data_IF_956005846532
#
_entry.id   IF_956005846532
#
_cell.length_a   1.000
_cell.length_b   1.000
_cell.length_c   1.000
_cell.angle_alpha   90.00
_cell.angle_beta   90.00
_cell.angle_gamma   90.00
#
_symmetry.space_group_name_H-M   'P 1'
#
loop_
_entity.id
_entity.type
_entity.pdbx_description
1 polymer ?
#
# COMPACT_ATOMS: atom_id res chain seq x y z
N UNK A 1 -11.58 6.79 11.04
CA UNK A 1 -11.24 5.79 9.54
C UNK A 1 -11.05 4.79 9.66
N UNK A 2 -10.96 3.11 9.10
CA UNK A 2 -10.34 2.72 8.90
C UNK A 2 -9.84 2.51 7.51
N UNK A 3 -8.90 2.01 6.93
CA UNK A 3 -7.88 2.17 5.60
C UNK A 3 -7.14 0.96 5.67
N UNK A 4 -7.59 -0.11 4.81
CA UNK A 4 -6.92 -1.52 4.40
C UNK A 4 -6.06 -1.34 3.67
N UNK A 5 -4.77 -0.94 3.11
CA UNK A 5 -4.28 -1.94 1.57
C UNK A 5 -3.87 -3.34 1.35
N UNK A 6 -4.26 -3.56 0.41
CA UNK A 6 -4.06 -5.27 0.28
C UNK A 6 -3.73 -5.35 -0.91
N UNK A 7 -2.55 -6.48 -1.53
CA UNK A 7 -2.46 -6.44 -2.74
C UNK A 7 -2.98 -8.17 -2.52
N UNK A 8 -3.90 -7.86 -3.82
CA UNK A 8 -4.71 -8.92 -3.99
C UNK A 8 -4.04 -10.12 -4.98
N UNK A 9 -3.00 -10.21 -5.16
CA UNK A 9 -2.58 -10.95 -6.71
C UNK A 9 -3.12 -11.26 -7.57
N UNK A 10 -2.72 -10.88 -8.91
CA UNK A 10 -3.14 -11.40 -9.97
C UNK A 10 -4.48 -11.14 -10.33
N UNK A 11 -4.85 -10.05 -10.04
CA UNK A 11 -6.55 -9.56 -9.86
C UNK A 11 -7.48 -10.34 -9.13
N UNK A 12 -7.28 -10.57 -8.49
CA UNK A 12 -7.75 -11.80 -7.42
C UNK A 12 -8.59 -12.74 -8.46
N UNK A 13 -7.97 -13.14 -9.34
CA UNK A 13 -9.33 -13.88 -10.53
C UNK A 13 -8.89 -15.51 -9.80
N UNK A 14 -9.82 -16.00 -9.29
CA UNK A 14 -10.61 -17.39 -8.48
C UNK A 14 -10.51 -17.15 -7.09
N UNK A 15 -10.72 -16.57 -6.87
CA UNK A 15 -10.15 -16.33 -5.16
C UNK A 15 -11.08 -14.74 -4.20
N UNK A 16 -11.92 -14.36 -5.21
CA UNK A 16 -13.00 -13.46 -4.64
C UNK A 16 -13.74 -13.45 -3.39
N UNK A 17 -13.96 -15.03 -3.22
CA UNK A 17 -14.97 -15.17 -1.98
C UNK A 17 -13.81 -15.02 -0.84
N UNK A 18 -12.40 -15.72 -0.90
CA UNK A 18 -11.36 -15.60 0.09
C UNK A 18 -10.92 -14.25 0.40
N UNK A 19 -10.99 -13.21 -0.74
CA UNK A 19 -10.65 -11.82 -0.39
C UNK A 19 -11.44 -11.31 0.12
N UNK A 20 -12.80 -11.24 -0.30
CA UNK A 20 -14.17 -10.60 0.67
C UNK A 20 -13.87 -11.23 1.54
N UNK A 21 -14.10 -12.54 2.29
CA UNK A 21 -13.79 -12.94 3.49
C UNK A 21 -12.83 -12.24 4.89
N UNK A 22 -11.79 -11.73 3.98
CA UNK A 22 -10.57 -11.30 4.74
C UNK A 22 -10.63 -9.81 4.73
N UNK A 23 -11.49 -9.31 3.92
CA UNK A 23 -11.99 -7.68 3.61
C UNK A 23 -12.55 -7.46 4.78
N UNK A 24 -13.69 -8.55 4.98
CA UNK A 24 -14.85 -8.96 5.96
C UNK A 24 -14.29 -8.40 7.37
N UNK A 25 -13.67 -9.42 7.63
CA UNK A 25 -12.67 -9.77 9.15
C UNK A 25 -12.15 -8.81 9.53
N UNK A 26 -11.19 -8.04 8.99
CA UNK A 26 -10.66 -6.80 8.79
C UNK A 26 -11.91 -5.42 9.32
N UNK A 27 -13.06 -5.32 8.40
CA UNK A 27 -13.98 -4.36 8.99
C UNK A 27 -13.28 -3.21 8.48
N UNK A 28 -13.12 -2.69 7.74
CA UNK A 28 -12.58 -1.29 7.05
C UNK A 28 -13.63 -0.58 6.68
N UNK A 29 -13.46 0.70 6.30
CA UNK A 29 -14.29 1.80 5.61
C UNK A 29 -13.45 1.86 4.62
N UNK A 30 -13.00 2.14 4.36
CA UNK A 30 -11.97 1.93 2.81
C UNK A 30 -10.83 0.70 2.59
N UNK A 31 -10.39 0.51 1.36
CA UNK A 31 -10.24 -0.20 1.17
C UNK A 31 -9.05 -0.39 -0.25
N UNK A 32 -7.79 0.04 -0.04
CA UNK A 32 -6.81 0.41 -1.23
C UNK A 32 -6.26 -1.09 -2.09
N UNK A 33 -6.24 -1.28 -2.95
CA UNK A 33 -6.14 -2.22 -3.84
C UNK A 33 -4.82 -2.04 -4.33
N UNK A 34 -3.92 -3.89 -4.38
CA UNK A 34 -2.78 -3.08 -5.79
C UNK A 34 -3.20 -5.20 -6.52
N UNK A 35 -2.58 -4.67 -7.62
CA UNK A 35 -3.51 -5.96 -8.58
C UNK A 35 -4.37 -6.02 -8.87
N UNK A 36 -5.38 -4.65 -8.73
CA UNK A 36 -7.07 -4.65 -9.46
C UNK A 36 -6.62 -4.24 -10.51
N UNK A 37 -6.86 -5.67 -11.27
CA UNK A 37 -6.46 -5.50 -12.88
C UNK A 37 -7.72 -5.92 -13.86
N UNK A 38 -8.74 -6.32 -12.80
CA UNK A 38 -9.90 -7.43 -13.34
C UNK A 38 -11.15 -6.55 -12.90
N UNK A 39 -12.11 -5.33 -13.64
CA UNK A 39 -13.32 -4.72 -13.07
C UNK A 39 -14.32 -5.63 -12.33
N UNK A 40 -14.51 -6.90 -12.93
CA UNK A 40 -15.46 -7.65 -12.74
C UNK A 40 -15.07 -8.03 -11.68
N UNK A 41 -13.87 -8.99 -11.18
CA UNK A 41 -13.46 -9.56 -9.96
C UNK A 41 -13.61 -8.74 -8.72
N UNK A 42 -13.22 -7.36 -9.30
CA UNK A 42 -13.61 -6.35 -8.03
C UNK A 42 -14.70 -6.00 -7.35
N UNK A 43 -15.75 -6.38 -8.52
CA UNK A 43 -17.62 -5.66 -8.55
C UNK A 43 -17.44 -6.63 -7.67
N UNK A 44 -17.15 -8.13 -7.78
CA UNK A 44 -17.75 -8.95 -7.27
C UNK A 44 -17.65 -9.54 -5.77
N UNK A 45 -15.76 -8.54 -5.59
CA UNK A 45 -15.30 -9.11 -3.93
C UNK A 45 -15.79 -7.55 -3.35
N UNK A 46 -16.31 -6.44 -4.12
CA UNK A 46 -17.09 -5.27 -3.69
C UNK A 46 -18.67 -5.84 -3.09
N UNK A 47 -19.56 -6.29 -3.85
CA UNK A 47 -20.24 -7.06 -3.50
C UNK A 47 -20.32 -7.96 -2.18
N UNK A 48 -19.75 -9.10 -2.28
CA UNK A 48 -19.28 -9.96 -1.34
C UNK A 48 -19.01 -9.62 0.01
N UNK A 49 -18.26 -8.17 -0.21
CA UNK A 49 -18.04 -7.60 1.43
C UNK A 49 -18.80 -6.44 1.83
N UNK A 50 -19.84 -6.17 0.89
CA UNK A 50 -20.91 -5.64 1.38
C UNK A 50 -20.03 -4.20 0.60
N UNK A 51 -19.31 -3.50 0.10
CA UNK A 51 -18.81 -2.51 -0.60
C UNK A 51 -19.77 -1.49 -1.39
N UNK A 52 -20.58 -0.61 -0.78
CA UNK A 52 -21.35 0.20 -2.28
C UNK A 52 -20.62 0.93 -2.70
N UNK A 53 -19.30 1.34 -2.88
CA UNK A 53 -18.34 2.34 -3.63
C UNK A 53 -17.18 1.27 -3.93
N UNK A 54 -16.72 1.43 -5.87
CA UNK A 54 -15.78 0.69 -5.92
C UNK A 54 -15.15 1.53 -7.15
N UNK A 55 -14.07 0.77 -7.35
CA UNK A 55 -13.02 1.11 -8.75
C UNK A 55 -12.37 0.40 -8.82
N UNK A 56 -12.21 0.24 -9.94
CA UNK A 56 -10.99 -0.72 -10.97
C UNK A 56 -10.96 -0.51 -12.64
N UNK A 57 -9.75 -0.45 -13.32
CA UNK A 57 -9.42 -0.35 -14.61
C UNK A 57 -8.52 -1.30 -15.08
N UNK A 58 -9.11 -1.67 -16.03
CA UNK A 58 -8.10 -2.65 -16.98
C UNK A 58 -6.80 -1.87 -17.23
N UNK A 59 -6.14 -2.81 -17.37
CA UNK A 59 -4.58 -2.62 -17.36
C UNK A 59 -4.10 -1.44 -16.33
N UNK A 60 -4.64 -1.05 -14.75
CA UNK A 60 -4.26 -0.49 -13.67
C UNK A 60 -3.97 -1.58 -12.73
N UNK A 61 -2.66 -1.20 -11.44
CA UNK A 61 -2.86 -1.98 -10.97
C UNK A 61 -3.54 -1.71 -9.75
N UNK A 62 -4.13 -0.54 -9.46
CA UNK A 62 -4.44 0.22 -8.37
C UNK A 62 -6.46 -0.01 -8.28
N UNK A 63 -6.91 -0.14 -7.45
CA UNK A 63 -8.44 0.19 -7.31
C UNK A 63 -8.73 0.26 -5.68
N UNK A 64 -10.37 0.05 -5.53
CA UNK A 64 -10.89 0.57 -3.98
C UNK A 64 -11.81 0.26 -4.25
N UNK A 65 -12.06 -0.38 -2.47
CA UNK A 65 -13.79 -0.43 -2.42
C UNK A 65 -14.10 0.77 -1.01
N UNK A 66 -14.97 1.52 -0.98
CA UNK A 66 -15.18 2.07 0.03
C UNK A 66 -16.90 1.83 0.78
N UNK A 67 -16.61 2.32 1.70
CA UNK A 67 -18.17 2.05 2.51
C UNK A 67 -18.65 3.58 2.76
N UNK A 68 -17.70 4.65 2.28
CA UNK A 68 -17.67 5.75 2.80
C UNK A 68 -18.38 6.20 1.41
N UNK A 69 -18.87 7.70 1.33
CA UNK A 69 -18.77 7.86 -0.12
C UNK A 69 -17.95 8.41 -0.68
N UNK A 70 -17.49 8.35 -2.00
CA UNK A 70 -16.22 9.05 -2.72
C UNK A 70 -17.01 9.88 -3.37
N UNK A 71 -16.32 10.91 -3.38
CA UNK A 71 -16.61 12.48 -4.13
C UNK A 71 -16.57 12.25 -5.49
N UNK A 72 -14.96 12.18 -5.72
CA UNK A 72 -14.15 11.94 -6.56
C UNK A 72 -12.89 10.69 -6.59
N UNK A 73 -12.77 10.28 -8.33
CA UNK A 73 -11.70 9.55 -7.98
C UNK A 73 -10.89 9.23 -9.52
N UNK A 74 -9.43 9.19 -9.79
CA UNK A 74 -8.82 8.90 -10.79
C UNK A 74 -7.85 8.46 -10.81
N UNK A 75 -7.46 7.86 -11.99
CA UNK A 75 -5.86 7.53 -12.50
C UNK A 75 -5.24 8.51 -13.05
N UNK A 76 -4.28 9.06 -12.10
CA UNK A 76 -3.46 9.80 -12.64
C UNK A 76 -1.92 9.53 -12.95
N UNK A 77 -1.48 9.58 -13.76
CA UNK A 77 0.34 9.22 -14.54
C UNK A 77 0.83 10.91 -14.39
N UNK A 78 1.62 10.90 -13.23
CA UNK A 78 2.65 12.10 -13.46
C UNK A 78 3.66 11.79 -14.49
N UNK A 79 3.91 12.78 -14.86
CA UNK A 79 5.17 12.98 -16.19
C UNK A 79 6.28 11.65 -15.96
N UNK A 80 6.47 10.65 -16.51
CA UNK A 80 7.78 10.16 -16.63
C UNK A 80 7.66 8.75 -15.26
N UNK A 81 6.39 8.06 -14.93
CA UNK A 81 6.03 7.68 -14.23
C UNK A 81 5.24 6.50 -15.11
N UNK A 82 5.83 5.13 -14.67
CA UNK A 82 5.29 4.08 -15.46
C UNK A 82 3.99 3.56 -14.81
N UNK A 83 3.51 3.73 -13.55
CA UNK A 83 2.33 3.58 -13.04
C UNK A 83 1.45 4.85 -12.37
N UNK A 84 0.56 4.53 -12.47
CA UNK A 84 -1.15 5.49 -12.24
C UNK A 84 -1.13 5.38 -10.64
N UNK A 85 -0.45 7.08 -10.25
CA UNK A 85 -1.50 6.44 -8.94
C UNK A 85 -3.02 6.50 -9.01
N UNK A 86 -3.78 5.73 -8.05
CA UNK A 86 -4.88 6.37 -8.08
C UNK A 86 -5.63 6.85 -6.92
N UNK A 87 -6.49 8.22 -7.39
CA UNK A 87 -6.70 9.15 -5.78
C UNK A 87 -8.08 9.25 -5.79
N UNK A 88 -8.56 9.19 -4.21
CA UNK A 88 -9.56 8.87 -3.89
C UNK A 88 -9.65 10.18 -2.91
N UNK A 89 -11.08 11.18 -3.50
CA UNK A 89 -11.70 12.14 -2.83
C UNK A 89 -12.92 11.86 -2.38
N UNK A 90 -12.92 11.55 -0.59
CA UNK A 90 -13.62 11.00 0.49
C UNK A 90 -14.95 12.26 0.65
N UNK A 91 -15.86 12.18 1.42
CA UNK A 91 -16.70 12.77 2.00
C UNK A 91 -16.33 13.28 3.54
N UNK A 92 -17.20 14.20 4.16
CA UNK A 92 -17.25 14.43 5.31
C UNK A 92 -16.15 14.82 6.36
N UNK A 93 -14.67 15.21 5.59
CA UNK A 93 -13.53 15.56 6.20
C UNK A 93 -12.41 14.54 5.99
N UNK A 94 -12.72 13.35 5.90
CA UNK A 94 -11.83 12.28 5.59
C UNK A 94 -10.78 12.64 5.00
N UNK A 95 -9.62 11.92 5.12
CA UNK A 95 -7.90 11.85 4.32
C UNK A 95 -8.33 11.72 2.50
N UNK A 96 -7.70 12.62 1.96
CA UNK A 96 -7.56 12.34 0.81
C UNK A 96 -6.83 10.77 0.63
N UNK A 97 -6.73 9.96 -0.14
CA UNK A 97 -6.12 8.40 0.11
C UNK A 97 -6.03 8.12 -1.53
N UNK A 98 -4.55 8.19 -1.69
CA UNK A 98 -3.27 8.09 -2.69
C UNK A 98 -2.96 6.48 -2.69
N UNK A 99 -3.47 5.89 -3.74
CA UNK A 99 -3.31 3.94 -3.71
C UNK A 99 -2.22 3.78 -4.44
N UNK A 100 -1.10 3.24 -4.60
CA UNK A 100 -0.14 2.69 -5.72
C UNK A 100 0.42 1.34 -5.25
N UNK A 101 1.17 1.26 -6.45
CA UNK A 101 1.73 0.11 -6.52
C UNK A 101 3.15 -0.23 -7.49
N UNK A 102 4.37 -0.04 -6.55
CA UNK A 102 5.48 0.11 -7.65
C UNK A 102 6.15 -0.82 -7.90
N UNK A 103 6.82 -0.78 -9.08
CA UNK A 103 7.18 -1.74 -9.42
C UNK A 103 7.67 -2.98 -8.83
N UNK A 104 8.02 -4.09 -8.83
CA UNK A 104 8.36 -6.01 -7.90
C UNK A 104 9.73 -5.75 -8.35
N UNK A 105 11.08 -5.98 -7.46
CA UNK A 105 12.12 -6.62 -7.76
C UNK A 105 13.16 -6.16 -6.95
N UNK A 106 14.21 -6.99 -6.23
CA UNK A 106 14.74 -6.27 -5.24
C UNK A 106 16.61 -6.30 -6.19
N UNK A 107 16.87 -5.91 -7.03
CA UNK A 107 17.80 -5.00 -7.56
C UNK A 107 17.91 -3.33 -7.36
N UNK A 108 19.37 -3.73 -7.30
CA UNK A 108 19.72 -1.95 -7.25
C UNK A 108 19.27 -0.81 -8.38
N UNK A 109 18.98 -1.55 -9.87
CA UNK A 109 18.80 -0.94 -10.81
C UNK A 109 17.14 -0.51 -10.55
N UNK A 110 16.42 -1.74 -10.33
CA UNK A 110 14.90 -1.52 -9.76
C UNK A 110 14.66 -0.44 -8.85
N UNK A 111 15.30 -0.47 -7.86
CA UNK A 111 15.12 0.46 -6.73
C UNK A 111 15.72 1.86 -7.11
N UNK A 112 16.33 2.29 -7.62
CA UNK A 112 16.68 3.24 -8.52
C UNK A 112 15.56 3.80 -9.85
N UNK A 113 14.91 3.01 -9.84
CA UNK A 113 13.55 3.15 -11.04
C UNK A 113 12.38 3.23 -10.70
N UNK A 114 12.10 2.83 -9.06
CA UNK A 114 11.06 2.73 -8.07
C UNK A 114 11.37 4.45 -7.62
N UNK A 115 12.79 4.31 -7.00
CA UNK A 115 12.91 6.13 -6.28
C UNK A 115 12.89 7.01 -7.11
N UNK A 116 12.87 6.83 -9.02
CA UNK A 116 12.24 7.66 -9.94
C UNK A 116 11.35 8.12 -9.88
N UNK A 117 10.40 6.95 -9.97
CA UNK A 117 9.14 6.83 -9.71
C UNK A 117 8.08 7.61 -8.86
N UNK A 118 8.44 7.00 -8.03
CA UNK A 118 8.17 7.83 -6.35
C UNK A 118 8.37 9.15 -6.36
N UNK A 119 9.16 9.60 -7.03
CA UNK A 119 9.31 10.97 -7.15
C UNK A 119 8.52 12.13 -7.39
N UNK A 120 8.31 11.05 -8.68
CA UNK A 120 7.73 11.98 -9.99
C UNK A 120 6.10 11.77 -9.33
N UNK A 121 5.89 10.84 -8.49
CA UNK A 121 4.30 10.74 -7.48
C UNK A 121 4.32 11.70 -6.60
N UNK A 122 5.00 12.30 -6.11
CA UNK A 122 5.27 13.09 -4.69
C UNK A 122 5.20 14.34 -5.31
N UNK A 123 6.30 14.61 -6.36
CA UNK A 123 6.29 16.10 -7.06
C UNK A 123 4.60 16.44 -7.73
N UNK A 124 3.70 15.36 -8.41
CA UNK A 124 2.61 15.47 -8.66
C UNK A 124 1.26 16.10 -7.48
N UNK A 125 1.93 15.01 -6.36
CA UNK A 125 0.47 14.93 -5.15
C UNK A 125 1.21 16.97 -4.28
N UNK A 126 2.41 17.41 -4.61
CA UNK A 126 2.71 18.39 -3.80
C UNK A 126 2.49 19.57 -4.80
N UNK A 127 2.21 19.55 -6.40
CA UNK A 127 2.03 20.31 -7.08
C UNK A 127 0.45 19.76 -7.35
N UNK A 128 -0.50 19.66 -6.50
CA UNK A 128 -1.58 19.45 -5.98
C UNK A 128 -2.23 19.94 -5.13
N UNK A 129 -1.33 19.66 -3.94
CA UNK A 129 -1.52 20.19 -2.66
C UNK A 129 -1.56 21.96 -3.44
N UNK A 130 -0.28 22.27 -4.04
CA UNK A 130 -0.44 23.92 -4.10
C UNK A 130 -1.61 24.54 -5.00
N UNK A 131 -1.93 23.62 -6.11
CA UNK A 131 -3.16 24.66 -6.52
C UNK A 131 -3.99 24.61 -6.15
N UNK A 132 -4.40 23.66 -5.03
CA UNK A 132 -5.78 23.33 -4.52
C UNK A 132 -5.47 23.85 -3.11
N UNK A 133 -4.84 24.79 -2.53
CA UNK A 133 -4.29 25.59 -1.32
C UNK A 133 -4.53 24.63 -0.35
N UNK A 134 -4.08 23.87 -0.54
CA UNK A 134 -3.84 22.55 0.83
C UNK A 134 -5.13 22.20 1.29
N UNK A 135 -5.50 22.03 0.23
CA UNK A 135 -7.60 21.44 0.84
C UNK A 135 -7.49 19.99 1.25
N UNK A 136 -6.29 19.23 0.57
CA UNK A 136 -6.33 18.22 1.40
C UNK A 136 -4.79 17.89 2.22
N UNK A 137 -4.04 19.00 2.94
CA UNK A 137 -3.21 19.04 3.80
C UNK A 137 -2.50 17.46 4.57
N UNK A 138 -4.16 16.97 5.27
CA UNK A 138 -4.53 15.73 5.76
C UNK A 138 -4.61 14.67 4.24
N UNK A 139 -3.75 14.00 4.22
CA UNK A 139 -3.68 12.48 3.15
C UNK A 139 -2.80 11.38 3.40
N UNK A 140 -3.28 10.10 3.27
CA UNK A 140 -1.91 9.46 3.20
C UNK A 140 -1.90 8.28 1.70
N UNK A 141 -0.72 7.95 1.77
CA UNK A 141 -0.29 6.95 0.78
C UNK A 141 -0.63 5.77 0.97
N UNK A 142 -1.31 4.81 0.40
CA UNK A 142 -1.37 3.66 0.46
C UNK A 142 -0.73 2.64 -0.17
N UNK A 143 -0.21 1.13 -0.19
CA UNK A 143 -0.15 0.44 -1.35
C UNK A 143 1.20 -0.30 -1.00
N UNK A 144 1.33 -1.22 -2.16
CA UNK A 144 2.75 -2.29 -1.85
C UNK A 144 3.84 -1.11 -2.75
N UNK A 145 5.01 -1.20 -1.70
CA UNK A 145 5.76 0.13 -2.81
C UNK A 145 7.14 -1.10 -2.99
N UNK A 146 7.34 -2.36 -2.80
CA UNK A 146 7.84 -3.35 -2.62
C UNK A 146 9.34 -2.52 -2.96
N UNK A 147 9.71 -2.25 -1.35
CA UNK A 147 10.59 -1.83 -1.19
C UNK A 147 10.66 -1.62 0.84
N UNK A 148 11.83 -2.03 1.28
CA UNK A 148 12.74 -2.38 2.42
C UNK A 148 12.63 -0.67 2.88
N UNK A 149 12.42 -0.45 4.44
CA UNK A 149 12.46 0.65 4.97
C UNK A 149 14.03 0.50 5.08
N UNK A 150 14.36 1.83 5.93
CA UNK A 150 15.77 1.82 6.34
C UNK A 150 15.71 1.28 7.82
N UNK A 151 16.96 0.56 8.45
CA UNK A 151 16.65 -0.12 9.87
C UNK A 151 15.88 -1.57 10.10
N UNK A 152 15.46 -1.99 9.16
CA UNK A 152 14.20 -3.38 9.12
C UNK A 152 15.97 -4.20 8.75
N UNK A 153 15.75 -5.44 9.75
CA UNK A 153 16.70 -6.89 9.08
C UNK A 153 15.94 -7.11 7.97
N UNK A 154 17.06 -7.61 7.27
CA UNK A 154 16.52 -8.12 5.89
C UNK A 154 17.40 -10.06 5.90
N UNK A 155 16.61 -11.00 5.82
CA UNK A 155 17.24 -11.75 5.98
C UNK A 155 16.87 -12.49 4.47
N UNK A 156 17.85 -12.74 3.55
CA UNK A 156 17.29 -13.62 2.31
C UNK A 156 17.72 -14.84 2.40
N UNK A 157 17.64 -15.44 3.35
CA UNK A 157 18.06 -17.45 3.76
C UNK A 157 16.74 -17.60 3.15
N UNK A 158 15.21 -17.02 3.92
CA UNK A 158 14.12 -17.76 3.04
C UNK A 158 13.86 -17.74 1.52
N UNK A 159 14.41 -16.64 0.96
CA UNK A 159 14.18 -16.28 -0.42
C UNK A 159 14.79 -17.53 -1.42
N UNK A 160 14.24 -17.64 -2.62
CA UNK A 160 14.59 -18.78 -3.87
C UNK A 160 16.13 -18.25 -4.17
N UNK A 161 17.04 -19.52 -4.42
CA UNK A 161 17.90 -19.31 -4.60
C UNK A 161 18.71 -17.77 -5.88
N UNK A 162 17.29 -17.91 -6.78
CA UNK A 162 18.47 -17.02 -7.72
C UNK A 162 17.77 -15.58 -7.16
N UNK A 163 17.22 -15.19 -5.84
CA UNK A 163 17.22 -13.60 -5.37
C UNK A 163 18.32 -13.74 -4.58
N UNK A 164 18.65 -14.94 -3.90
CA UNK A 164 19.76 -14.58 -3.09
C UNK A 164 20.73 -14.27 -4.15
N UNK A 165 20.86 -15.06 -4.74
CA UNK A 165 22.24 -14.75 -6.10
C UNK A 165 22.28 -13.26 -6.02
N UNK A 166 21.02 -12.50 -6.73
CA UNK A 166 20.89 -11.28 -7.32
C UNK A 166 21.05 -10.46 -5.86
N UNK A 167 20.55 -10.67 -4.88
CA UNK A 167 20.77 -10.29 -3.68
C UNK A 167 22.04 -9.97 -3.10
N UNK A 168 23.32 -11.18 -3.15
CA UNK A 168 24.63 -11.25 -3.17
C UNK A 168 25.37 -10.93 -4.21
N UNK A 169 24.94 -10.51 -6.16
CA UNK A 169 25.42 -9.30 -6.88
C UNK A 169 25.30 -8.10 -5.82
N UNK A 170 24.44 -7.87 -5.50
CA UNK A 170 23.85 -6.06 -5.04
C UNK A 170 24.65 -5.82 -4.02
N UNK A 171 25.97 -6.52 -3.25
CA UNK A 171 26.16 -6.65 -2.66
C UNK A 171 26.00 -6.84 -0.99
N UNK A 172 25.04 -7.96 -0.82
CA UNK A 172 24.53 -8.67 0.18
C UNK A 172 23.36 -7.42 0.85
N UNK A 173 23.26 -6.65 -0.04
CA UNK A 173 21.72 -5.82 1.17
C UNK A 173 21.60 -5.38 0.06
N UNK A 174 19.52 -4.96 0.23
CA UNK A 174 19.08 -4.18 -0.49
C UNK A 174 18.78 -2.68 -0.29
N UNK A 175 19.13 -1.89 -1.36
CA UNK A 175 18.74 -0.65 -1.31
C UNK A 175 17.54 -0.16 -0.85
N UNK A 176 17.19 1.05 0.13
CA UNK A 176 16.26 1.31 0.36
C UNK A 176 15.75 2.95 0.16
N UNK A 177 16.39 3.47 -0.41
CA UNK A 177 16.26 4.65 -1.35
C UNK A 177 14.98 5.25 -1.32
N UNK A 178 13.82 4.29 -1.35
CA UNK A 178 12.41 4.52 -1.94
C UNK A 178 11.88 4.84 -0.50
N UNK A 179 11.77 4.06 0.96
CA UNK A 179 11.02 4.40 1.96
C UNK A 179 12.66 5.83 2.48
N UNK A 180 13.67 5.44 2.27
CA UNK A 180 14.19 7.06 2.71
C UNK A 180 14.09 8.22 2.40
N UNK A 181 13.57 8.15 0.73
CA UNK A 181 12.48 9.22 0.31
C UNK A 181 11.42 9.76 0.83
N UNK A 182 10.44 9.05 0.95
CA UNK A 182 9.36 9.37 1.83
C UNK A 182 9.53 9.82 3.54
N UNK A 183 10.91 9.24 3.99
CA UNK A 183 10.85 10.05 4.89
C UNK A 183 11.54 11.15 4.83
N UNK A 184 12.20 11.68 4.02
CA UNK A 184 12.76 12.96 3.54
C UNK A 184 11.96 13.83 2.83
N UNK A 185 11.01 13.65 2.29
CA UNK A 185 9.83 14.60 2.13
C UNK A 185 8.95 14.60 3.32
N UNK A 186 8.77 14.38 4.66
CA UNK A 186 8.10 14.71 5.54
C UNK A 186 7.25 13.85 5.74
N UNK A 187 7.09 12.49 5.15
CA UNK A 187 6.12 11.42 5.63
C UNK A 187 6.24 10.67 6.96
N UNK A 188 5.42 10.46 7.30
CA UNK A 188 5.55 8.91 8.74
C UNK A 188 5.05 7.59 8.11
N UNK A 189 5.84 6.89 8.27
CA UNK A 189 5.12 5.52 8.43
C UNK A 189 4.15 5.27 9.38
N UNK A 190 2.65 4.77 8.97
CA UNK A 190 2.20 4.11 10.22
C UNK A 190 2.25 2.94 11.26
N UNK A 191 3.04 2.11 10.52
CA UNK A 191 3.40 1.43 11.23
C UNK A 191 4.67 1.50 12.29
N UNK A 192 5.61 2.22 11.76
CA UNK A 192 7.01 2.42 12.79
C UNK A 192 5.99 3.87 13.53
N UNK A 193 4.96 4.54 13.38
CA UNK A 193 4.24 5.30 14.65
C UNK A 193 3.85 4.64 15.70
N UNK A 194 3.18 3.50 15.44
CA UNK A 194 2.82 2.78 16.14
C UNK A 194 3.60 1.93 16.92
N UNK A 195 4.45 1.04 15.95
CA UNK A 195 5.59 -0.26 16.53
C UNK A 195 6.75 0.69 16.18
N UNK A 196 7.84 1.36 17.09
CA UNK A 196 9.03 2.04 17.02
C UNK A 196 9.42 1.04 17.05
N UNK A 197 10.06 -0.56 17.70
CA UNK A 197 10.79 -1.79 17.88
C UNK A 197 10.68 -2.12 16.50
N UNK A 198 11.63 -1.98 15.52
CA UNK A 198 11.81 -2.86 14.45
C UNK A 198 11.74 -4.22 14.01
N UNK A 199 12.63 -4.21 15.44
CA UNK A 199 13.28 -6.03 15.29
C UNK A 199 12.59 -6.70 16.71
N UNK A 200 11.04 -6.07 17.06
CA UNK A 200 10.24 -6.84 18.02
C UNK A 200 9.12 -7.34 17.11
N UNK A 201 9.13 -5.93 16.33
CA UNK A 201 7.53 -5.40 15.81
C UNK A 201 7.84 -5.18 14.29
N UNK A 202 8.58 -6.62 13.44
CA UNK A 202 8.76 -5.87 12.07
C UNK A 202 7.80 -5.69 10.94
N UNK A 203 6.36 -6.18 11.47
CA UNK A 203 5.51 -5.96 10.46
C UNK A 203 5.44 -6.51 9.00
N UNK A 204 5.98 -7.63 8.78
CA UNK A 204 6.02 -8.56 7.56
C UNK A 204 4.56 -8.74 7.00
N UNK A 205 4.39 -8.29 5.99
CA UNK A 205 3.39 -8.60 4.94
C UNK A 205 3.64 -9.71 4.08
N UNK A 206 5.16 -9.76 3.74
CA UNK A 206 4.86 -11.04 2.38
C UNK A 206 6.40 -11.91 3.02
N UNK A 207 6.50 -13.10 2.01
CA UNK A 207 5.01 -14.08 1.63
C UNK A 207 4.71 -14.36 2.70
N UNK A 208 2.94 -15.20 2.58
CA UNK A 208 1.79 -15.18 3.80
C UNK A 208 2.37 -16.34 4.52
N UNK A 209 3.02 -17.45 3.61
CA UNK A 209 3.78 -18.60 3.88
C UNK A 209 4.58 -18.41 4.85
N UNK A 210 5.94 -17.83 4.79
CA UNK A 210 7.04 -17.14 4.96
C UNK A 210 7.19 -15.95 5.42
N UNK A 211 6.33 -15.19 6.42
CA UNK A 211 6.45 -13.75 6.48
C UNK A 211 7.62 -13.05 6.93
N UNK A 212 8.51 -12.74 5.97
CA UNK A 212 9.98 -12.30 6.37
C UNK A 212 10.48 -10.68 6.03
N UNK A 213 9.45 -10.25 5.15
CA UNK A 213 9.32 -8.96 4.70
C UNK A 213 8.26 -8.33 4.85
N UNK A 214 8.84 -6.76 4.79
CA UNK A 214 7.58 -5.64 4.89
C UNK A 214 7.51 -4.74 3.41
N UNK A 215 6.71 -5.25 2.42
CA UNK A 215 6.37 -4.16 1.48
C UNK A 215 5.57 -3.42 1.27
N UNK A 216 4.17 -3.47 2.22
CA UNK A 216 2.70 -2.74 1.85
C UNK A 216 3.11 -1.70 3.54
N UNK A 217 2.87 -0.59 3.00
CA UNK A 217 2.57 0.46 3.49
C UNK A 217 1.52 1.73 3.68
N UNK A 218 1.50 2.16 4.57
CA UNK A 218 0.45 3.45 4.69
C UNK A 218 1.49 4.54 5.16
N UNK A 219 1.43 5.81 4.58
CA UNK A 219 2.14 6.99 5.04
C UNK A 219 1.06 7.97 5.19
N UNK A 220 1.32 8.94 6.47
CA UNK A 220 0.68 10.00 6.41
C UNK A 220 2.34 11.12 6.16
N UNK A 221 1.99 12.33 6.05
CA UNK A 221 2.26 13.65 6.27
C UNK A 221 2.84 13.47 8.00
N UNK A 222 3.65 13.81 8.20
CA UNK A 222 4.50 14.05 9.63
C UNK A 222 3.50 14.48 10.67
N UNK A 223 3.23 15.69 10.23
CA UNK A 223 2.71 16.83 11.09
C UNK A 223 1.36 15.85 11.04
N UNK A 224 0.71 14.56 10.60
CA UNK A 224 -0.53 14.22 11.17
C UNK A 224 -0.04 12.59 11.45
N UNK A 225 0.90 12.18 11.58
CA UNK A 225 1.68 11.06 12.29
C UNK A 225 1.25 10.37 13.87
N UNK A 226 0.46 11.80 14.61
CA UNK A 226 -0.41 11.03 15.58
C UNK A 226 -1.88 11.30 15.65
N UNK A 227 -2.39 11.44 14.43
CA UNK A 227 -3.84 10.12 13.82
C UNK A 227 -4.08 9.07 13.64
N UNK A 228 -2.45 8.24 13.34
CA UNK A 228 -2.49 6.94 13.88
C UNK A 228 -2.88 6.73 15.24
N UNK A 229 -3.93 5.88 15.09
CA UNK A 229 -3.89 5.30 16.05
C UNK A 229 -3.60 3.83 16.64
N UNK A 230 -4.14 2.87 15.41
CA UNK A 230 -3.58 1.76 14.98
C UNK A 230 -2.98 1.43 13.83
N UNK A 231 -2.29 0.02 13.95
CA UNK A 231 -1.37 0.07 12.52
C UNK A 231 -1.51 -1.52 12.78
N UNK A 232 -2.15 -2.36 11.69
CA UNK A 232 -2.29 -3.99 12.26
C UNK A 232 -1.84 -4.95 10.58
N UNK A 233 -0.93 -5.83 10.60
CA UNK A 233 -0.75 -6.78 9.37
C UNK A 233 -2.13 -8.20 10.52
N UNK A 234 -3.09 -8.11 9.35
CA UNK A 234 -4.39 -8.95 8.94
C UNK A 234 -3.85 -10.18 9.21
N UNK A 235 -3.81 -11.14 9.96
CA UNK A 235 -3.39 -12.47 9.61
C UNK A 235 -4.49 -13.31 9.55
N UNK A 236 -5.68 -13.14 10.18
CA UNK A 236 -6.29 -13.77 10.38
C UNK A 236 -7.97 -13.16 9.31
N UNK A 237 -8.90 -13.96 9.24
CA UNK A 237 -9.23 -15.45 9.26
C UNK A 237 -8.43 -15.94 8.75
N UNK A 238 -8.29 -17.57 8.78
CA UNK A 238 -6.87 -18.77 8.11
C UNK A 238 -6.87 -18.39 6.69
N UNK A 239 -7.94 -17.97 6.19
CA UNK A 239 -8.07 -18.30 4.60
C UNK A 239 -7.48 -16.20 3.67
N UNK A 240 -7.15 -16.42 4.84
CA UNK A 240 -5.92 -14.77 4.06
C UNK A 240 -4.26 -15.64 4.04
N UNK A 241 -4.22 -16.49 4.60
CA UNK A 241 -2.78 -17.76 3.71
C UNK A 241 -3.48 -18.24 2.63
N UNK A 242 -4.71 -18.14 2.09
CA UNK A 242 -5.01 -18.43 0.65
C UNK A 242 -5.40 -17.68 -0.28
N UNK A 243 -5.96 -16.54 0.63
CA UNK A 243 -6.30 -15.42 -0.56
C UNK A 243 -5.44 -14.79 -1.28
N UNK A 244 -4.17 -14.15 -0.91
CA UNK A 244 -3.26 -13.64 -1.69
C UNK A 244 -1.57 -14.42 -1.36
N UNK A 245 -0.69 -13.77 -1.36
CA UNK A 245 0.67 -13.86 -1.62
C UNK A 245 1.29 -12.88 0.00
N UNK A 246 0.03 -12.07 -0.31
CA UNK A 246 0.91 -10.75 0.71
C UNK A 246 -0.12 -10.75 2.27
N UNK A 247 -0.50 -10.36 3.34
CA UNK A 247 -1.46 -10.22 4.61
C UNK A 247 -1.55 -8.72 4.18
N UNK A 248 -3.36 -8.39 4.22
CA UNK A 248 -3.67 -6.90 4.28
C UNK A 248 -2.95 -6.16 5.53
N UNK A 249 -2.34 -4.68 5.29
CA UNK A 249 -2.06 -3.75 6.64
C UNK A 249 -3.69 -2.61 6.82
N UNK A 250 -4.16 -2.92 7.87
CA UNK A 250 -5.28 -2.18 8.54
C UNK A 250 -4.22 -0.84 9.66
N UNK A 251 -4.97 -0.08 8.99
CA UNK A 251 -4.53 1.37 9.42
C UNK A 251 -5.96 1.91 10.38
N UNK A 252 -5.96 2.43 11.55
CA UNK A 252 -6.86 3.23 11.77
C UNK A 252 -6.14 4.86 11.65
N UNK A 253 -7.43 5.70 11.54
CA UNK A 253 -6.77 7.24 11.88
C UNK A 253 -8.15 7.62 12.57
N UNK A 254 -7.59 8.59 13.26
CA UNK A 254 -8.42 9.07 14.53
C UNK A 254 -8.67 10.51 13.59
N UNK A 255 -10.09 11.05 14.04
CA UNK A 255 -11.00 12.01 13.27
C UNK A 255 -9.76 13.43 13.67
N UNK A 256 -10.33 14.54 13.21
CA UNK A 256 -9.51 16.10 13.27
C UNK A 256 -9.61 16.35 14.57
#
# INVERSE_FOLDING_TARGET
>A
MRLLTYNIREGGVGRAEQIAEVIRAAAPDVVALQEARHPAVIERIAALAGFPFWGSRPLHSTGFLSRVPVLEHGWRRPPRTRHALLELSLADGLPRVFVLHLRAWFSKWSEQRRARELRGLLDGIQDQLVREQHAFAFHVLAGDFNALAPGERFDSSPMPAWIRGMVWLSGRDIARSTIEMMRADGYADAWRAVHPDSEQEPGYTFPVWNPHVRLDYVFTPAAYATRVTACEVRRAPEVARTASDHFPLLVELSDA
#
